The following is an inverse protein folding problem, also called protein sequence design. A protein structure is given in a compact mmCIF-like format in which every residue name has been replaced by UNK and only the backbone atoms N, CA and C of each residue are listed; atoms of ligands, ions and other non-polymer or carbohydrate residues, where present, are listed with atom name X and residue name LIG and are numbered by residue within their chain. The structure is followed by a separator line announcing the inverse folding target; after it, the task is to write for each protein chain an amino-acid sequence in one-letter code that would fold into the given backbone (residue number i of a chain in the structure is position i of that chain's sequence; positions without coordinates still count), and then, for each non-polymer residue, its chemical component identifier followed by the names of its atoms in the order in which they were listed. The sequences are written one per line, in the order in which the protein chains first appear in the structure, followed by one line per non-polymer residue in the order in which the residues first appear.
data_IF_429966039055
#
_entry.id   IF_429966039055
#
_cell.length_a   1.000
_cell.length_b   1.000
_cell.length_c   1.000
_cell.angle_alpha   90.00
_cell.angle_beta   90.00
_cell.angle_gamma   90.00
#
_symmetry.space_group_name_H-M   'P 1'
#
loop_
_entity.id
_entity.type
_entity.pdbx_description
1 polymer ?
#
# COMPACT_ATOMS: atom_id res chain seq x y z
N UNK A 1 14.65 0.97 -14.00
CA UNK A 1 15.37 1.60 -13.35
C UNK A 1 16.06 2.57 -15.18
N UNK A 2 15.79 3.75 -15.00
CA UNK A 2 16.13 4.65 -15.95
C UNK A 2 17.40 5.12 -15.75
N UNK A 3 18.46 4.94 -16.43
CA UNK A 3 19.64 5.24 -15.97
C UNK A 3 20.01 6.74 -16.25
N UNK A 4 19.08 7.17 -17.16
CA UNK A 4 19.74 8.34 -17.36
C UNK A 4 19.14 9.63 -16.21
N UNK A 5 18.57 9.15 -15.53
CA UNK A 5 17.74 9.92 -14.72
C UNK A 5 17.98 9.90 -12.43
N UNK A 6 18.78 8.79 -12.58
CA UNK A 6 19.15 8.06 -10.94
C UNK A 6 17.90 8.03 -10.73
N UNK A 7 16.47 7.81 -10.99
CA UNK A 7 15.06 7.14 -10.59
C UNK A 7 15.57 5.42 -10.42
N UNK A 8 14.72 5.44 -9.49
CA UNK A 8 14.30 4.08 -9.34
C UNK A 8 12.77 4.07 -9.18
N UNK A 9 12.07 2.41 -9.60
CA UNK A 9 10.42 2.49 -9.55
C UNK A 9 10.31 1.35 -9.39
N UNK A 10 9.93 0.47 -7.92
CA UNK A 10 8.82 -0.85 -8.03
C UNK A 10 7.38 -0.64 -7.91
N UNK A 11 7.22 -1.60 -8.80
CA UNK A 11 5.53 -1.71 -8.49
C UNK A 11 5.15 -2.60 -7.70
N UNK A 12 4.36 -2.18 -6.81
CA UNK A 12 4.00 -3.78 -5.72
C UNK A 12 2.47 -3.84 -5.65
N UNK A 13 1.98 -4.90 -5.90
CA UNK A 13 0.74 -5.41 -5.61
C UNK A 13 0.27 -5.71 -4.15
N UNK A 14 -0.66 -4.76 -3.89
CA UNK A 14 -0.92 -5.47 -2.36
C UNK A 14 -2.83 -6.21 -2.23
N UNK A 15 -2.79 -7.20 -1.58
CA UNK A 15 -3.81 -7.87 -1.09
C UNK A 15 -4.42 -7.45 0.02
N UNK A 16 -5.46 -7.60 0.43
CA UNK A 16 -5.90 -6.86 1.47
C UNK A 16 -7.39 -7.75 2.19
N UNK A 17 -7.02 -8.04 3.46
CA UNK A 17 -7.70 -9.06 3.93
C UNK A 17 -7.75 -8.43 5.55
N UNK A 18 -8.97 -7.72 5.76
CA UNK A 18 -9.42 -7.52 6.86
C UNK A 18 -10.84 -7.26 7.56
N UNK A 19 -11.03 -7.07 8.96
CA UNK A 19 -12.40 -7.21 9.61
C UNK A 19 -12.62 -5.94 9.86
N UNK A 20 -14.08 -5.30 10.22
CA UNK A 20 -14.34 -4.31 10.83
C UNK A 20 -15.90 -4.78 11.60
N UNK A 21 -15.94 -4.00 12.94
CA UNK A 21 -17.32 -3.85 13.40
C UNK A 21 -18.74 -3.64 12.44
N UNK A 22 -19.29 -4.67 12.38
CA UNK A 22 -20.48 -4.59 11.82
C UNK A 22 -21.65 -3.68 12.52
N UNK A 23 -21.27 -2.64 12.35
CA UNK A 23 -22.45 -1.60 13.17
C UNK A 23 -23.89 -1.39 12.65
N UNK A 24 -24.26 -2.28 11.65
CA UNK A 24 -25.38 -2.63 11.21
C UNK A 24 -26.23 -1.23 10.89
N UNK A 25 -25.18 -0.27 10.59
CA UNK A 25 -25.96 1.25 9.39
C UNK A 25 -26.58 1.24 8.29
N UNK A 26 -27.27 1.29 8.12
CA UNK A 26 -28.07 1.51 7.08
C UNK A 26 -27.27 2.57 5.72
N UNK A 27 -26.19 3.54 6.33
CA UNK A 27 -25.90 4.60 5.41
C UNK A 27 -24.56 4.06 5.31
N UNK A 28 -24.14 4.51 3.93
CA UNK A 28 -23.09 4.02 3.75
C UNK A 28 -22.00 4.45 4.12
N UNK A 29 -21.21 3.98 4.91
CA UNK A 29 -19.94 4.79 5.64
C UNK A 29 -18.95 5.06 4.69
N UNK A 30 -18.58 6.33 4.56
CA UNK A 30 -17.79 6.40 3.37
C UNK A 30 -16.04 5.99 4.15
N UNK A 31 -15.66 4.68 3.44
CA UNK A 31 -15.18 3.72 3.40
C UNK A 31 -13.25 4.09 3.62
N UNK A 32 -12.93 4.03 4.65
CA UNK A 32 -11.25 4.36 4.86
C UNK A 32 -10.76 3.20 3.79
N UNK A 33 -10.02 3.41 3.09
CA UNK A 33 -9.21 2.69 2.25
C UNK A 33 -7.57 2.68 2.75
N UNK A 34 -7.46 1.02 2.94
CA UNK A 34 -5.96 0.91 3.30
C UNK A 34 -5.15 1.78 2.40
N UNK A 35 -3.77 1.86 3.00
CA UNK A 35 -3.07 2.55 2.04
C UNK A 35 -1.59 2.12 2.94
N UNK A 36 0.41 1.83 1.93
CA UNK A 36 1.09 2.09 2.19
C UNK A 36 2.03 3.62 2.05
N UNK A 37 2.81 3.57 3.17
CA UNK A 37 3.69 4.85 2.92
C UNK A 37 5.14 4.31 3.47
N UNK A 38 5.89 5.18 2.42
CA UNK A 38 7.37 4.74 2.87
C UNK A 38 8.14 5.99 2.86
N UNK A 39 8.74 6.30 4.19
CA UNK A 39 9.35 7.36 4.00
C UNK A 39 11.04 7.86 3.31
N UNK A 40 11.12 8.68 2.55
CA UNK A 40 11.95 9.13 1.91
C UNK A 40 11.66 8.42 0.11
N UNK A 41 10.25 7.62 -0.11
CA UNK A 41 9.96 7.64 -1.39
C UNK A 41 8.70 8.08 -1.67
N UNK A 42 8.39 8.54 -2.92
CA UNK A 42 7.61 8.95 -3.55
C UNK A 42 6.28 7.77 -3.72
N UNK A 43 5.20 7.69 -3.26
CA UNK A 43 4.14 6.40 -3.31
C UNK A 43 3.24 7.43 -4.19
N UNK A 44 2.65 6.22 -5.02
CA UNK A 44 1.52 6.87 -6.15
C UNK A 44 0.94 5.51 -5.76
N UNK A 45 -0.57 5.38 -5.50
CA UNK A 45 -1.65 4.46 -5.97
C UNK A 45 -2.32 4.52 -7.46
N UNK A 46 -1.85 3.34 -7.87
CA UNK A 46 -2.37 3.32 -9.32
C UNK A 46 -3.85 2.80 -9.23
N UNK A 47 -4.06 1.84 -8.58
CA UNK A 47 -5.18 1.31 -7.63
C UNK A 47 -5.42 1.12 -6.78
N UNK A 48 -6.79 1.26 -5.86
CA UNK A 48 -7.14 0.65 -4.83
C UNK A 48 -8.55 0.77 -4.68
N UNK A 49 -9.24 -0.85 -5.00
CA UNK A 49 -10.11 -1.49 -4.58
C UNK A 49 -10.82 -2.38 -3.26
N UNK A 50 -11.95 -1.63 -2.86
CA UNK A 50 -12.22 -3.30 -1.55
C UNK A 50 -13.42 -3.22 -1.35
N UNK A 51 -14.19 -4.49 -1.42
CA UNK A 51 -14.98 -4.98 -1.38
C UNK A 51 -15.75 -5.47 -0.08
N UNK A 52 -17.03 -5.55 0.22
CA UNK A 52 -17.13 -6.65 1.24
C UNK A 52 -17.11 -8.30 0.50
N UNK A 53 -16.89 -8.90 1.27
CA UNK A 53 -17.34 -10.32 1.01
C UNK A 53 -18.25 -10.86 2.27
N UNK A 54 -19.70 -11.02 1.73
CA UNK A 54 -20.64 -11.43 2.35
C UNK A 54 -20.69 -12.88 3.16
N UNK A 55 -19.72 -13.68 2.14
CA UNK A 55 -19.72 -15.27 2.88
C UNK A 55 -18.98 -15.64 3.61
N UNK A 56 -17.60 -14.43 4.31
CA UNK A 56 -17.28 -14.50 5.62
C UNK A 56 -17.45 -13.29 6.73
N UNK A 57 -18.51 -12.56 6.23
CA UNK A 57 -19.27 -11.59 6.99
C UNK A 57 -19.97 -12.37 8.06
N UNK A 58 -19.68 -11.72 9.39
CA UNK A 58 -20.79 -12.57 10.49
C UNK A 58 -21.80 -11.34 10.83
N UNK A 59 -22.58 -11.85 11.77
CA UNK A 59 -23.43 -10.84 12.23
C UNK A 59 -22.96 -9.72 13.17
N UNK A 60 -21.67 -10.00 13.84
CA UNK A 60 -20.64 -9.14 14.72
C UNK A 60 -19.26 -8.24 13.88
N UNK A 61 -19.34 -9.13 12.69
CA UNK A 61 -18.00 -8.37 11.86
C UNK A 61 -18.37 -8.30 10.35
N UNK A 62 -17.87 -7.47 9.90
CA UNK A 62 -18.04 -7.23 8.38
C UNK A 62 -16.28 -7.83 7.68
N UNK A 63 -16.34 -8.66 7.08
CA UNK A 63 -15.37 -9.15 6.32
C UNK A 63 -14.58 -8.08 5.23
N UNK A 64 -13.69 -7.54 5.05
CA UNK A 64 -13.32 -6.84 3.82
C UNK A 64 -12.18 -7.57 2.73
N UNK A 65 -12.51 -7.34 1.42
CA UNK A 65 -11.19 -7.75 1.11
C UNK A 65 -10.84 -6.95 0.16
N UNK A 66 -9.26 -6.69 -0.78
CA UNK A 66 -9.78 -5.53 -1.78
C UNK A 66 -8.01 -5.66 -2.30
N UNK A 67 -7.59 -5.24 -3.23
CA UNK A 67 -6.58 -4.84 -4.41
C UNK A 67 -6.32 -3.71 -4.05
N UNK A 68 -4.74 -3.41 -3.77
CA UNK A 68 -4.11 -1.57 -4.21
C UNK A 68 -3.16 -2.64 -5.18
N UNK A 69 -2.62 -1.10 -6.03
CA UNK A 69 -1.52 -1.24 -7.14
C UNK A 69 -1.23 0.42 -6.63
N UNK A 70 0.55 -0.21 -5.84
CA UNK A 70 1.58 0.83 -5.54
C UNK A 70 3.00 0.87 -6.56
N UNK A 71 3.27 2.22 -7.06
CA UNK A 71 4.34 2.56 -7.10
C UNK A 71 4.91 3.54 -6.86
N UNK A 72 5.99 2.88 -6.19
CA UNK A 72 6.90 3.73 -5.25
C UNK A 72 8.48 3.67 -5.99
N UNK A 73 8.31 5.26 -5.84
CA UNK A 73 9.71 5.56 -6.24
C UNK A 73 10.87 6.85 -5.37
N UNK A 74 11.82 6.66 -5.84
CA UNK A 74 12.46 6.96 -5.39
C UNK A 74 13.94 7.40 -6.29
N UNK A 75 14.72 9.08 -5.74
CA UNK A 75 16.55 9.29 -6.45
C UNK A 75 17.26 8.92 -5.58
N UNK A 76 18.19 8.30 -6.20
CA UNK A 76 19.20 7.79 -4.89
C UNK A 76 20.89 8.57 -5.77
N UNK A 77 21.25 9.59 -5.08
CA UNK A 77 22.25 10.19 -5.68
C UNK A 77 23.26 9.29 -5.14
N UNK A 78 23.80 9.13 -6.48
CA UNK A 78 25.34 8.01 -5.77
C UNK A 78 26.19 9.02 -5.98
N UNK A 79 27.97 9.63 -6.11
CA UNK A 79 28.67 9.85 -6.66
C UNK A 79 29.14 8.22 -6.40
N UNK A 80 29.48 7.56 -7.82
CA UNK A 80 30.66 6.05 -7.69
C UNK A 80 30.93 6.41 -8.63
N UNK A 81 32.39 5.78 -9.07
CA UNK A 81 33.12 5.84 -9.82
C UNK A 81 33.33 5.02 -10.24
N UNK A 82 32.51 3.38 -9.72
CA UNK A 82 32.25 2.14 -10.69
C UNK A 82 30.66 1.73 -10.32
N UNK A 83 30.09 1.92 -11.00
CA UNK A 83 28.43 1.70 -10.42
C UNK A 83 28.14 0.21 -10.88
N UNK A 84 28.12 -0.52 -9.80
CA UNK A 84 27.60 -2.35 -9.90
C UNK A 84 25.83 -1.97 -9.90
N UNK A 85 25.38 -2.43 -11.22
CA UNK A 85 24.39 -2.31 -11.70
C UNK A 85 23.13 -3.26 -11.12
N UNK A 86 23.35 -4.03 -9.88
CA UNK A 86 22.49 -4.91 -9.61
C UNK A 86 21.93 -5.06 -8.34
N UNK A 87 22.03 -3.84 -7.49
CA UNK A 87 21.83 -3.62 -5.94
C UNK A 87 21.04 -2.43 -5.46
N UNK A 88 20.12 -2.09 -6.15
CA UNK A 88 19.00 -1.36 -5.70
C UNK A 88 18.29 -2.09 -4.34
N UNK A 89 18.67 -1.77 -3.14
CA UNK A 89 17.23 -2.43 -1.70
C UNK A 89 16.57 -1.44 -1.41
N UNK A 90 15.24 -1.88 -1.57
CA UNK A 90 13.91 -1.48 -1.03
C UNK A 90 14.04 -1.68 0.56
N UNK A 91 13.93 -0.61 1.31
CA UNK A 91 14.15 -1.46 3.09
C UNK A 91 12.50 -1.21 3.47
N UNK A 92 11.83 -2.97 3.05
CA UNK A 92 10.88 -2.91 3.77
C UNK A 92 10.09 -2.96 4.82
N UNK A 93 10.75 -2.67 6.04
CA UNK A 93 10.84 -2.63 7.21
C UNK A 93 10.46 -0.96 7.63
N UNK A 94 10.16 -0.14 6.72
CA UNK A 94 10.05 0.81 6.51
C UNK A 94 8.34 1.42 6.08
N UNK A 95 8.25 0.42 5.52
CA UNK A 95 6.21 0.61 5.45
C UNK A 95 5.22 0.71 6.58
N UNK A 96 5.12 1.88 6.53
CA UNK A 96 3.87 2.30 7.55
C UNK A 96 2.43 1.94 6.85
N UNK A 97 1.60 1.21 7.01
CA UNK A 97 0.20 0.84 6.84
C UNK A 97 -0.40 1.98 7.47
N UNK A 98 -1.63 2.28 6.81
CA UNK A 98 -2.15 3.37 7.15
C UNK A 98 -3.70 3.89 6.40
N UNK A 99 -4.64 4.23 7.23
CA UNK A 99 -5.50 4.20 6.49
C UNK A 99 -5.83 5.93 5.81
N UNK A 100 -6.71 5.83 4.72
CA UNK A 100 -6.61 7.12 3.79
C UNK A 100 -8.24 7.28 3.54
N UNK A 101 -8.62 8.59 3.59
CA UNK A 101 -10.21 8.83 3.07
C UNK A 101 -10.39 8.41 1.91
N UNK A 102 -9.11 8.81 0.95
CA UNK A 102 -9.73 7.91 -0.48
C UNK A 102 -8.10 7.61 -1.23
N UNK A 103 -8.40 6.96 -2.13
CA UNK A 103 -7.03 6.80 -2.86
C UNK A 103 -6.20 7.93 -3.02
N UNK A 104 -6.49 8.89 -3.32
CA UNK A 104 -6.02 10.12 -4.13
C UNK A 104 -5.73 11.32 -3.06
N UNK A 105 -6.05 10.90 -1.60
CA UNK A 105 -5.46 11.85 -0.42
C UNK A 105 -4.41 11.97 -0.32
N UNK A 106 -3.31 12.84 -0.21
CA UNK A 106 -2.16 12.37 0.53
C UNK A 106 -2.22 12.47 1.96
N UNK A 107 -3.02 12.93 2.29
CA UNK A 107 -3.09 12.98 3.97
C UNK A 107 -3.70 11.74 4.35
N UNK A 108 -3.24 11.04 5.72
CA UNK A 108 -4.15 9.46 6.51
C UNK A 108 -4.04 10.03 7.49
N UNK A 109 -5.29 9.18 8.32
CA UNK A 109 -5.67 9.49 9.43
C UNK A 109 -5.08 8.99 10.39
N UNK A 110 -4.76 7.75 10.51
CA UNK A 110 -3.89 6.61 11.46
C UNK A 110 -3.58 5.69 10.69
N UNK A 111 -2.54 5.03 11.66
CA UNK A 111 -1.54 3.78 11.09
C UNK A 111 -2.45 2.76 11.80
N UNK A 112 -1.89 1.41 11.01
CA UNK A 112 -2.92 0.63 11.30
C UNK A 112 -1.86 -0.73 11.78
N UNK A 113 -2.60 -1.10 12.92
CA UNK A 113 -1.65 -2.46 13.09
C UNK A 113 -1.67 -3.45 12.39
N UNK A 114 -0.63 -3.96 11.56
CA UNK A 114 -0.91 -5.00 10.70
C UNK A 114 -0.65 -6.25 11.99
N UNK A 115 -1.15 -7.61 11.15
CA UNK A 115 -1.13 -8.69 11.56
C UNK A 115 -0.66 -9.91 11.06
N UNK A 116 -0.91 -9.61 9.85
CA UNK A 116 0.06 -10.30 8.49
C UNK A 116 0.29 -9.61 6.93
N UNK A 117 1.43 -9.75 6.47
CA UNK A 117 1.80 -9.09 5.49
C UNK A 117 2.33 -10.27 4.57
N UNK A 118 2.49 -10.11 3.42
CA UNK A 118 2.44 -11.09 2.25
C UNK A 118 2.71 -10.40 1.19
N UNK A 119 3.95 -10.58 0.12
CA UNK A 119 4.33 -10.05 -0.56
C UNK A 119 4.65 -10.69 -1.47
N UNK A 120 4.09 -11.05 -2.90
CA UNK A 120 3.70 -11.54 -3.95
C UNK A 120 4.67 -10.56 -5.35
N UNK A 121 6.22 -11.08 -5.84
CA UNK A 121 6.78 -10.62 -6.78
C UNK A 121 5.94 -10.65 -7.63
N UNK A 122 5.68 -9.82 -9.33
CA UNK A 122 5.28 -9.80 -10.31
C UNK A 122 6.59 -9.51 -10.85
N UNK A 123 6.78 -10.53 -11.62
CA UNK A 123 8.01 -10.70 -12.10
C UNK A 123 7.54 -9.84 -14.02
#
# INVERSE_FOLDING_TARGET
IDPKNGRFEARMKCNWSFRTLNSHDRVEVQMRVPGIRMPGLSVQVEESRIWRDPEKTTSSTIFWRGVSLFTLSGFEIFEMQDFPYDRQAINLELLEFVWRRDKDNASFDFSMKVVVFTMDCVA
#
